data_IF_884666104736
#
_entry.id   IF_884666104736
#
_cell.length_a   1.000
_cell.length_b   1.000
_cell.length_c   1.000
_cell.angle_alpha   90.00
_cell.angle_beta   90.00
_cell.angle_gamma   90.00
#
_symmetry.space_group_name_H-M   'P 1'
#
loop_
_entity.id
_entity.type
_entity.pdbx_description
1 polymer ?
#
# COMPACT_ATOMS: atom_id res chain seq x y z
N UNK A 1 -12.02 5.72 -3.06
CA UNK A 1 -10.77 5.65 -2.57
C UNK A 1 -10.41 6.84 -1.86
N UNK A 2 -10.20 6.35 -0.49
CA UNK A 2 -10.10 6.86 0.46
C UNK A 2 -8.62 7.47 1.14
N UNK A 3 -8.33 8.78 2.33
CA UNK A 3 -6.82 8.34 3.14
C UNK A 3 -6.96 6.95 3.91
N UNK A 4 -5.78 6.42 4.01
CA UNK A 4 -5.73 5.08 4.70
C UNK A 4 -6.33 3.86 3.69
N UNK A 5 -6.73 3.69 2.28
CA UNK A 5 -6.58 3.16 1.81
C UNK A 5 -5.31 2.46 0.87
N UNK A 6 -5.04 0.99 0.91
CA UNK A 6 -4.31 0.53 0.45
C UNK A 6 -4.55 0.31 -1.65
N UNK A 7 -3.64 0.72 -2.19
CA UNK A 7 -3.61 0.55 -3.76
C UNK A 7 -2.34 0.11 -4.35
N UNK A 8 -2.61 -0.61 -5.34
CA UNK A 8 -1.86 -0.61 -6.26
C UNK A 8 -1.47 0.54 -7.16
N UNK A 9 0.17 0.58 -7.38
CA UNK A 9 0.66 2.12 -8.38
C UNK A 9 0.96 1.41 -9.93
N UNK A 10 0.32 1.72 -11.07
CA UNK A 10 0.76 1.62 -11.94
C UNK A 10 2.29 1.85 -12.12
N UNK A 11 3.33 1.35 -12.68
CA UNK A 11 4.45 1.30 -13.46
C UNK A 11 4.30 0.99 -14.69
N UNK A 12 4.38 2.32 -15.83
CA UNK A 12 4.91 1.50 -17.25
C UNK A 12 5.72 0.68 -17.62
N UNK A 13 7.01 0.88 -16.89
CA UNK A 13 8.24 0.11 -17.28
C UNK A 13 8.37 -0.86 -16.46
N UNK A 14 7.01 -1.56 -15.86
CA UNK A 14 7.21 -2.79 -15.36
C UNK A 14 5.67 -3.74 -15.38
N UNK A 15 5.90 -5.14 -15.56
CA UNK A 15 4.83 -5.83 -15.93
C UNK A 15 3.60 -5.38 -14.78
N UNK A 16 2.46 -6.23 -15.31
CA UNK A 16 1.38 -6.08 -13.91
C UNK A 16 1.65 -6.61 -12.63
N UNK A 17 2.66 -7.46 -12.69
CA UNK A 17 2.43 -8.75 -11.37
C UNK A 17 3.52 -7.77 -10.69
N UNK A 18 4.64 -6.48 -10.95
CA UNK A 18 5.44 -6.14 -10.48
C UNK A 18 4.98 -4.51 -9.85
N UNK A 19 3.48 -4.27 -9.97
CA UNK A 19 3.18 -2.70 -9.59
C UNK A 19 3.25 -2.65 -8.04
N UNK A 20 3.72 -1.90 -7.88
CA UNK A 20 4.17 -1.72 -6.40
C UNK A 20 3.04 -1.24 -5.39
N UNK A 21 3.03 -1.60 -4.32
CA UNK A 21 1.62 -1.37 -3.23
C UNK A 21 2.42 0.09 -2.67
N UNK A 22 1.01 1.20 -2.56
CA UNK A 22 1.17 2.07 -1.59
C UNK A 22 -0.17 2.40 -0.63
N UNK A 23 -0.06 3.20 0.40
CA UNK A 23 -1.11 3.76 0.91
C UNK A 23 -1.35 5.03 0.52
N UNK A 24 -2.72 5.72 0.45
CA UNK A 24 -3.17 7.30 0.27
C UNK A 24 -3.31 7.67 1.17
N UNK A 25 -2.28 8.79 1.11
CA UNK A 25 -2.07 9.92 2.43
C UNK A 25 -2.82 10.60 2.41
N UNK A 26 -3.02 11.39 0.89
CA UNK A 26 -4.04 12.43 0.90
C UNK A 26 -4.64 12.34 -0.64
N UNK A 27 -6.10 13.40 -0.68
CA UNK A 27 -6.56 13.10 -1.82
C UNK A 27 -6.54 14.69 -2.42
N UNK A 28 -6.04 14.88 -3.32
CA UNK A 28 -5.35 16.29 -4.21
C UNK A 28 -6.73 16.78 -5.22
N UNK A 29 -7.61 17.37 -4.84
CA UNK A 29 -9.10 17.91 -5.82
C UNK A 29 -8.55 18.81 -6.88
N UNK A 30 -8.74 19.04 -7.94
CA UNK A 30 -8.70 20.02 -9.12
C UNK A 30 -9.90 20.47 -8.46
N UNK A 31 -10.14 22.16 -10.09
CA UNK A 31 -10.43 23.24 -9.70
C UNK A 31 -11.91 23.08 -9.19
N UNK A 32 -12.78 21.77 -9.89
CA UNK A 32 -13.95 21.83 -9.48
C UNK A 32 -14.13 21.10 -8.69
N UNK A 33 -13.48 20.87 -7.38
CA UNK A 33 -13.49 19.94 -6.66
C UNK A 33 -13.17 18.44 -7.20
N UNK A 34 -13.13 17.86 -8.01
CA UNK A 34 -13.34 16.49 -8.11
C UNK A 34 -11.69 15.98 -8.17
N UNK A 35 -11.42 15.19 -7.22
CA UNK A 35 -10.01 14.22 -6.92
C UNK A 35 -9.34 13.71 -8.19
N UNK A 36 -8.81 14.31 -8.45
CA UNK A 36 -7.79 13.53 -10.29
C UNK A 36 -6.37 12.92 -9.99
N UNK A 37 -6.04 13.25 -8.82
CA UNK A 37 -4.26 13.17 -8.36
C UNK A 37 -4.43 12.71 -6.72
N UNK A 38 -3.46 11.65 -6.18
CA UNK A 38 -3.26 11.62 -4.74
C UNK A 38 -1.91 11.43 -4.21
N UNK A 39 -1.57 11.99 -3.34
CA UNK A 39 -0.45 11.43 -2.44
C UNK A 39 -0.02 10.17 -2.04
N UNK A 40 0.82 9.39 -2.15
CA UNK A 40 0.86 7.99 -1.80
C UNK A 40 2.10 7.82 -0.90
N UNK A 41 2.60 6.82 -0.34
CA UNK A 41 3.20 6.34 0.76
C UNK A 41 3.43 5.18 0.03
N UNK A 42 4.80 4.84 -0.80
CA UNK A 42 4.89 3.58 -1.62
C UNK A 42 6.95 2.85 -1.05
N UNK A 43 6.30 2.43 0.03
CA UNK A 43 7.61 1.60 0.49
C UNK A 43 7.94 3.40 1.05
N UNK A 44 9.73 3.63 0.96
CA UNK A 44 10.02 4.45 1.68
C UNK A 44 10.00 5.70 1.10
N UNK A 45 9.49 5.92 -0.28
CA UNK A 45 9.19 7.37 -1.05
C UNK A 45 7.80 7.61 -0.79
N UNK A 46 7.59 9.02 -0.69
CA UNK A 46 6.25 9.78 -0.99
C UNK A 46 6.22 10.01 -3.08
N UNK A 47 5.21 9.67 -3.62
CA UNK A 47 4.82 9.94 -4.72
C UNK A 47 3.42 10.45 -5.22
N UNK A 48 2.95 10.83 -6.02
CA UNK A 48 2.08 11.94 -6.47
C UNK A 48 1.54 10.90 -7.82
N UNK A 49 0.45 10.36 -8.08
CA UNK A 49 -0.32 9.55 -8.98
C UNK A 49 -1.55 10.01 -9.27
N UNK A 50 -2.02 10.24 -10.74
CA UNK A 50 -3.57 10.01 -11.12
C UNK A 50 -4.13 9.08 -10.32
N UNK A 51 -5.75 9.33 -10.46
CA UNK A 51 -6.17 7.83 -9.70
C UNK A 51 -6.25 7.45 -10.93
N UNK A 52 -6.60 7.05 -11.82
CA UNK A 52 -6.25 6.56 -13.10
C UNK A 52 -5.53 5.42 -12.98
N UNK A 53 -4.29 5.80 -12.75
CA UNK A 53 -2.89 4.89 -12.62
C UNK A 53 -3.22 3.72 -11.41
N UNK A 54 -4.20 4.13 -10.39
CA UNK A 54 -4.32 3.46 -9.27
C UNK A 54 -5.67 2.60 -9.54
N UNK A 55 -4.93 1.22 -8.86
CA UNK A 55 -6.02 0.38 -8.94
C UNK A 55 -6.41 -0.21 -7.13
N UNK A 56 -7.47 -0.11 -6.41
CA UNK A 56 -7.99 -0.33 -5.51
C UNK A 56 -7.42 -1.53 -5.07
N UNK A 57 -6.77 -2.05 -4.53
CA UNK A 57 -6.77 -3.41 -3.45
C UNK A 57 -8.24 -3.76 -2.86
N UNK A 58 -8.74 -4.64 -3.07
CA UNK A 58 -10.02 -5.41 -2.65
C UNK A 58 -9.60 -6.75 -2.08
N UNK A 59 -9.04 -5.87 -0.94
CA UNK A 59 -9.04 -7.18 -0.10
C UNK A 59 -9.95 -6.31 1.37
N UNK A 60 -10.54 -6.89 2.27
CA UNK A 60 -11.56 -6.65 3.15
C UNK A 60 -10.50 -7.48 4.66
N UNK A 61 -10.43 -6.18 5.48
CA UNK A 61 -9.71 -6.78 6.41
C UNK A 61 -11.02 -7.73 7.32
N UNK A 62 -10.74 -8.94 6.62
CA UNK A 62 -11.23 -10.03 7.69
C UNK A 62 -11.07 -9.38 9.05
N UNK A 63 -11.96 -9.22 10.33
CA UNK A 63 -11.47 -8.94 11.60
C UNK A 63 -10.46 -10.17 12.45
N UNK A 64 -9.05 -10.43 11.77
CA UNK A 64 -8.21 -11.22 12.48
C UNK A 64 -8.16 -10.43 13.72
N UNK A 65 -7.96 -10.24 15.01
CA UNK A 65 -7.00 -9.37 15.67
C UNK A 65 -5.76 -9.06 15.24
N UNK A 66 -5.36 -7.79 14.90
CA UNK A 66 -3.99 -7.15 14.26
C UNK A 66 -3.15 -8.02 15.44
N UNK A 67 -3.24 -7.99 16.47
CA UNK A 67 -2.66 -8.50 17.91
C UNK A 67 -2.04 -9.74 16.92
N UNK A 68 -2.97 -10.82 16.25
CA UNK A 68 -2.72 -12.17 16.20
C UNK A 68 -2.11 -12.05 14.33
N UNK A 69 -2.62 -11.35 14.17
CA UNK A 69 -1.35 -10.94 12.74
C UNK A 69 -0.22 -10.64 13.13
N UNK A 70 0.33 -9.86 14.10
CA UNK A 70 1.33 -9.24 14.33
C UNK A 70 2.32 -10.36 14.87
N UNK A 71 1.94 -11.11 15.73
CA UNK A 71 2.23 -12.23 16.44
C UNK A 71 2.90 -13.52 15.61
N UNK A 72 1.49 -13.95 14.74
CA UNK A 72 2.18 -14.78 13.46
C UNK A 72 3.01 -14.09 12.48
N UNK A 73 2.68 -13.11 12.32
CA UNK A 73 3.74 -12.34 11.19
C UNK A 73 5.75 -12.37 12.09
N UNK A 74 5.85 -12.06 13.59
CA UNK A 74 6.70 -12.22 14.07
C UNK A 74 7.41 -13.54 14.47
N UNK A 75 6.64 -14.64 14.32
CA UNK A 75 6.71 -15.56 14.08
C UNK A 75 7.17 -16.20 13.01
N UNK A 76 6.78 -16.08 12.34
CA UNK A 76 7.29 -16.73 10.72
C UNK A 76 8.60 -15.74 10.21
N UNK A 77 8.77 -14.37 10.79
CA UNK A 77 9.93 -14.02 10.45
C UNK A 77 11.26 -14.58 11.54
N UNK A 78 10.49 -14.82 12.57
CA UNK A 78 11.68 -15.90 13.77
C UNK A 78 12.24 -17.20 13.07
N UNK A 79 11.04 -17.88 12.90
CA UNK A 79 11.37 -18.83 11.97
C UNK A 79 12.30 -19.43 10.81
N UNK A 80 11.65 -18.10 10.40
CA UNK A 80 12.72 -18.11 8.90
C UNK A 80 14.38 -17.36 9.42
N UNK A 81 14.18 -16.64 10.00
CA UNK A 81 15.83 -16.10 10.11
C UNK A 81 16.47 -16.95 11.49
N UNK A 82 16.94 -18.23 10.29
CA UNK A 82 18.48 -18.58 10.87
C UNK A 82 19.40 -17.47 10.76
N UNK A 83 20.33 -17.27 11.81
CA UNK A 83 21.18 -16.70 12.27
C UNK A 83 21.17 -15.60 11.79
N UNK A 84 21.43 -14.05 12.66
CA UNK A 84 22.36 -13.80 13.38
C UNK A 84 21.67 -12.23 14.25
N UNK A 85 21.48 -12.50 15.32
CA UNK A 85 22.58 -11.07 15.86
C UNK A 85 21.91 -11.53 18.13
N UNK A 86 22.44 -12.31 18.95
CA UNK A 86 23.23 -11.67 19.80
C UNK A 86 24.69 -11.69 19.98
#
# INVERSE_FOLDING_TARGET
MKVGDTVLVENPNKKRLYRSLAMVLELLPGRDGTVRALRLKCGNAEIIRTVQRLFPLEIQPEELPIAAVVEQFFNYLSYHNLMNVV
#
